data_IF_093120839638
#
_entry.id   IF_093120839638
#
_cell.length_a   1.000
_cell.length_b   1.000
_cell.length_c   1.000
_cell.angle_alpha   90.00
_cell.angle_beta   90.00
_cell.angle_gamma   90.00
#
_symmetry.space_group_name_H-M   'P 1'
#
loop_
_entity.id
_entity.type
_entity.pdbx_description
1 polymer ?
#
# COMPACT_ATOMS: atom_id res chain seq x y z
N UNK A 1 81.56 -26.93 29.60
CA UNK A 1 80.79 -26.50 30.09
C UNK A 1 79.63 -25.84 29.73
N UNK A 2 78.46 -26.16 29.84
CA UNK A 2 77.47 -25.54 29.02
C UNK A 2 76.58 -24.54 30.39
N UNK A 3 76.24 -23.09 29.60
CA UNK A 3 75.65 -22.15 30.45
C UNK A 3 73.86 -22.73 30.11
N UNK A 4 73.22 -23.19 30.61
CA UNK A 4 72.17 -23.51 30.42
C UNK A 4 71.14 -21.89 31.10
N UNK A 5 69.81 -21.46 30.04
CA UNK A 5 69.39 -20.18 30.28
C UNK A 5 68.29 -19.95 31.39
N UNK A 6 68.21 -18.78 32.02
CA UNK A 6 67.37 -18.69 32.93
C UNK A 6 66.22 -18.61 32.70
N UNK A 7 65.68 -19.22 33.79
CA UNK A 7 64.02 -19.61 33.85
C UNK A 7 63.29 -18.09 34.42
N UNK A 8 62.65 -17.19 33.52
CA UNK A 8 61.91 -16.34 33.57
C UNK A 8 60.47 -16.63 34.41
N UNK A 9 60.36 -17.61 35.21
CA UNK A 9 58.95 -18.04 35.71
C UNK A 9 59.61 -18.62 37.57
N UNK A 10 59.51 -17.50 38.40
CA UNK A 10 60.04 -17.19 39.64
C UNK A 10 59.60 -16.57 40.95
N UNK A 11 58.49 -15.79 40.51
CA UNK A 11 58.01 -15.04 41.38
C UNK A 11 56.84 -15.76 42.22
N UNK A 12 56.70 -16.39 43.06
CA UNK A 12 55.37 -16.68 43.92
C UNK A 12 55.33 -16.23 45.00
N UNK A 13 55.25 -15.13 45.06
CA UNK A 13 54.85 -13.93 46.38
C UNK A 13 53.54 -14.72 46.75
N UNK A 14 53.59 -14.51 48.05
CA UNK A 14 52.61 -14.61 49.14
C UNK A 14 51.12 -14.38 48.88
N UNK A 15 50.18 -15.01 48.79
CA UNK A 15 48.87 -14.96 48.72
C UNK A 15 48.81 -13.55 49.61
N UNK A 16 47.93 -12.40 49.12
CA UNK A 16 47.15 -11.43 50.69
C UNK A 16 46.29 -11.63 50.64
N UNK A 17 46.12 -11.56 52.41
CA UNK A 17 45.35 -11.80 53.17
C UNK A 17 43.63 -11.55 52.81
N UNK A 18 42.67 -11.53 53.02
CA UNK A 18 41.55 -11.39 52.48
C UNK A 18 40.92 -10.39 53.34
N UNK A 19 40.47 -9.41 52.61
CA UNK A 19 39.77 -7.50 53.08
C UNK A 19 38.51 -7.82 54.12
N UNK A 20 38.94 -7.28 55.03
CA UNK A 20 37.89 -8.02 56.08
C UNK A 20 36.24 -6.89 55.50
N UNK A 21 35.23 -7.10 55.15
CA UNK A 21 34.27 -6.29 54.64
C UNK A 21 33.76 -5.57 55.96
N UNK A 22 33.35 -4.44 55.57
CA UNK A 22 33.16 -3.31 56.29
C UNK A 22 31.54 -4.10 56.95
N UNK A 23 31.35 -3.82 58.38
CA UNK A 23 29.95 -4.22 58.75
C UNK A 23 28.89 -3.12 58.29
N UNK A 24 28.19 -3.86 57.39
CA UNK A 24 26.65 -2.80 57.05
C UNK A 24 26.16 -2.22 57.98
N UNK A 25 26.14 -1.20 57.96
CA UNK A 25 25.55 0.02 58.99
C UNK A 25 23.99 -0.46 59.21
N UNK A 26 24.05 -0.09 59.93
CA UNK A 26 22.34 -0.50 60.49
C UNK A 26 21.43 0.72 59.56
N UNK A 27 21.00 0.33 58.45
CA UNK A 27 20.02 1.42 58.01
C UNK A 27 18.76 1.11 58.46
N UNK A 28 18.25 2.48 59.31
CA UNK A 28 16.98 3.22 60.06
C UNK A 28 16.28 2.73 58.77
N UNK A 29 14.85 1.69 59.33
CA UNK A 29 13.83 1.65 58.69
C UNK A 29 13.27 2.69 58.55
N UNK A 30 13.07 3.23 57.23
CA UNK A 30 11.62 4.09 56.78
C UNK A 30 10.84 4.03 57.56
N UNK A 31 9.95 5.12 58.05
CA UNK A 31 8.84 5.36 58.68
C UNK A 31 8.00 4.95 57.89
N UNK A 32 6.97 3.45 57.78
CA UNK A 32 5.90 2.55 57.16
C UNK A 32 4.91 3.88 56.51
N UNK A 33 5.00 3.88 55.54
CA UNK A 33 3.97 4.51 54.41
C UNK A 33 2.40 4.24 54.90
N UNK A 34 1.77 5.04 55.32
CA UNK A 34 0.15 4.63 55.74
C UNK A 34 -0.57 3.65 54.64
N UNK A 35 -0.70 2.90 55.26
CA UNK A 35 -1.52 1.25 54.28
C UNK A 35 -2.91 2.24 54.12
N UNK A 36 -2.58 2.47 52.57
CA UNK A 36 -4.10 2.68 51.97
C UNK A 36 -4.85 1.28 51.52
N UNK A 37 -6.02 1.75 52.44
CA UNK A 37 -6.83 0.14 51.99
C UNK A 37 -7.14 0.21 50.62
N UNK A 38 -6.78 -1.25 49.79
CA UNK A 38 -7.44 -1.08 48.47
C UNK A 38 -8.86 -0.87 48.51
N UNK A 39 -9.30 0.23 47.69
CA UNK A 39 -10.34 0.53 47.23
C UNK A 39 -11.09 -0.24 46.43
N UNK A 40 -12.19 -0.98 46.65
CA UNK A 40 -12.82 -1.75 45.46
C UNK A 40 -12.97 -1.39 44.54
N UNK A 41 -11.68 -1.80 43.69
CA UNK A 41 -11.89 -1.60 42.28
C UNK A 41 -13.09 -2.84 42.05
N UNK A 42 -14.71 -2.45 41.66
CA UNK A 42 -15.34 -3.10 41.50
C UNK A 42 -15.14 -2.88 39.97
N UNK A 43 -15.12 -4.05 38.90
CA UNK A 43 -14.62 -3.96 37.78
C UNK A 43 -16.34 -3.42 37.12
N UNK A 44 -16.69 -2.78 36.91
CA UNK A 44 -18.36 -2.66 36.49
C UNK A 44 -17.86 -3.00 34.69
N UNK A 45 -18.58 -4.26 34.93
CA UNK A 45 -18.86 -5.25 33.69
C UNK A 45 -19.55 -4.22 33.23
N UNK A 46 -19.33 -3.53 32.17
CA UNK A 46 -20.25 -2.91 30.52
C UNK A 46 -19.79 -3.89 29.61
N UNK A 47 -20.16 -5.11 29.89
CA UNK A 47 -20.19 -5.90 28.69
C UNK A 47 -20.57 -5.88 27.56
N UNK A 48 -19.63 -5.33 26.76
CA UNK A 48 -19.11 -4.71 25.31
C UNK A 48 -20.84 -5.64 24.73
N UNK A 49 -21.45 -4.84 24.12
CA UNK A 49 -23.11 -4.75 23.53
C UNK A 49 -22.42 -6.35 22.27
N UNK A 50 -21.99 -7.39 22.60
CA UNK A 50 -22.21 -8.61 21.61
C UNK A 50 -23.37 -8.94 20.80
N UNK A 51 -24.33 -8.92 21.74
CA UNK A 51 -25.70 -9.49 21.35
C UNK A 51 -26.57 -8.15 20.54
N UNK A 52 -25.52 -6.87 20.38
CA UNK A 52 -26.47 -5.94 19.43
C UNK A 52 -25.66 -6.01 18.16
N UNK A 53 -24.11 -6.40 18.36
CA UNK A 53 -22.87 -6.71 17.00
C UNK A 53 -23.82 -7.97 16.23
N UNK A 54 -23.76 -9.30 16.90
CA UNK A 54 -24.28 -10.58 16.30
C UNK A 54 -25.64 -10.52 15.26
N UNK A 55 -26.43 -8.98 16.23
CA UNK A 55 -27.59 -8.53 15.47
C UNK A 55 -27.57 -7.80 14.40
N UNK A 56 -26.92 -6.82 14.32
CA UNK A 56 -26.46 -5.90 13.25
C UNK A 56 -25.60 -6.70 12.13
N UNK A 57 -24.76 -8.02 12.86
CA UNK A 57 -24.75 -8.63 11.44
C UNK A 57 -25.42 -9.36 10.75
N UNK A 58 -26.38 -10.76 11.60
CA UNK A 58 -27.21 -10.87 10.71
C UNK A 58 -28.62 -10.02 10.04
N UNK A 59 -28.65 -8.87 10.58
CA UNK A 59 -29.51 -7.97 9.45
C UNK A 59 -29.12 -7.92 8.60
N UNK A 60 -27.48 -7.43 8.15
CA UNK A 60 -26.97 -7.40 7.43
C UNK A 60 -27.08 -8.82 6.36
N UNK A 61 -26.22 -9.93 7.28
CA UNK A 61 -26.75 -10.95 5.97
C UNK A 61 -28.00 -11.24 5.35
N UNK A 62 -29.10 -11.03 6.12
CA UNK A 62 -30.09 -11.23 5.63
C UNK A 62 -30.60 -10.24 4.64
N UNK A 63 -30.39 -9.07 4.83
CA UNK A 63 -30.50 -7.93 3.53
C UNK A 63 -29.55 -8.44 2.13
N UNK A 64 -28.34 -8.25 2.24
CA UNK A 64 -27.54 -8.64 1.48
C UNK A 64 -28.38 -10.46 0.55
N UNK A 65 -28.20 -11.11 1.26
CA UNK A 65 -29.46 -12.57 0.90
C UNK A 65 -30.36 -12.11 -0.11
N UNK A 66 -31.40 -11.12 0.60
CA UNK A 66 -32.26 -10.99 -0.55
C UNK A 66 -31.86 -10.25 -1.54
N UNK A 67 -31.01 -9.06 -1.52
CA UNK A 67 -30.68 -8.62 -2.76
C UNK A 67 -29.69 -9.16 -3.66
N UNK A 68 -29.00 -10.50 -3.32
CA UNK A 68 -28.33 -11.25 -4.29
C UNK A 68 -29.80 -12.22 -4.81
N UNK A 69 -30.57 -12.74 -3.84
CA UNK A 69 -31.67 -13.95 -4.49
C UNK A 69 -32.30 -12.77 -5.63
N UNK A 70 -32.93 -11.12 -4.91
CA UNK A 70 -33.48 -10.64 -6.38
C UNK A 70 -32.74 -10.17 -7.67
N UNK A 71 -31.63 -9.78 -7.68
CA UNK A 71 -30.50 -10.46 -8.49
C UNK A 71 -30.61 -11.00 -9.47
N UNK A 72 -30.38 -12.17 -8.93
CA UNK A 72 -30.44 -13.66 -9.28
C UNK A 72 -31.86 -14.09 -9.83
N UNK A 73 -32.78 -13.60 -9.62
CA UNK A 73 -34.05 -13.59 -10.65
C UNK A 73 -34.26 -12.63 -11.37
N UNK A 74 -33.90 -11.69 -11.63
CA UNK A 74 -33.74 -10.52 -12.21
C UNK A 74 -32.92 -10.98 -13.57
N UNK A 75 -31.52 -11.94 -13.23
CA UNK A 75 -30.90 -12.71 -14.30
C UNK A 75 -30.91 -13.84 -14.90
N UNK A 76 -32.05 -14.66 -14.39
CA UNK A 76 -32.74 -15.64 -14.83
C UNK A 76 -33.51 -15.96 -15.57
N UNK A 77 -34.14 -14.60 -16.11
CA UNK A 77 -35.15 -14.26 -17.13
C UNK A 77 -35.20 -13.83 -18.44
N UNK A 78 -33.44 -14.44 -19.62
CA UNK A 78 -33.55 -13.41 -20.14
C UNK A 78 -33.62 -14.74 -21.44
N UNK A 79 -34.75 -14.12 -22.64
CA UNK A 79 -35.09 -14.77 -23.54
C UNK A 79 -34.16 -15.08 -24.45
N UNK A 80 -33.81 -16.28 -24.86
CA UNK A 80 -33.18 -16.39 -25.79
C UNK A 80 -33.09 -15.75 -26.97
N UNK A 81 -32.37 -15.46 -28.04
CA UNK A 81 -32.10 -14.66 -29.37
C UNK A 81 -31.71 -15.78 -30.10
N UNK A 82 -32.84 -16.30 -31.08
CA UNK A 82 -32.20 -17.80 -32.23
C UNK A 82 -31.66 -16.74 -32.83
N UNK A 83 -30.25 -17.23 -33.65
CA UNK A 83 -29.85 -17.77 -34.84
C UNK A 83 -28.76 -16.29 -35.36
N UNK A 84 -27.55 -16.72 -35.80
CA UNK A 84 -27.18 -17.08 -37.36
C UNK A 84 -25.99 -17.89 -37.12
N UNK A 85 -26.25 -18.97 -38.09
CA UNK A 85 -25.19 -19.76 -38.48
C UNK A 85 -23.88 -19.49 -39.08
N UNK A 86 -22.88 -19.28 -39.03
CA UNK A 86 -21.36 -18.94 -39.40
C UNK A 86 -21.38 -20.24 -40.42
N UNK A 87 -21.06 -19.99 -41.31
CA UNK A 87 -20.87 -20.46 -42.50
C UNK A 87 -20.18 -20.01 -43.28
N UNK A 88 -18.82 -20.02 -43.47
CA UNK A 88 -17.95 -19.72 -44.78
C UNK A 88 -16.73 -19.63 -44.55
N UNK A 89 -16.52 -21.20 -44.40
CA UNK A 89 -15.24 -21.80 -45.20
C UNK A 89 -14.81 -21.57 -46.49
N UNK A 90 -13.90 -21.20 -47.09
CA UNK A 90 -12.88 -21.70 -47.59
C UNK A 90 -12.05 -21.03 -48.49
N UNK A 91 -10.55 -21.24 -48.58
CA UNK A 91 -9.47 -21.12 -50.15
C UNK A 91 -9.19 -20.19 -50.14
N UNK A 92 -7.37 -19.66 -50.21
CA UNK A 92 -6.41 -20.36 -50.57
C UNK A 92 -5.52 -19.66 -50.99
N UNK A 93 -4.16 -19.71 -50.04
CA UNK A 93 -2.93 -19.72 -51.31
C UNK A 93 -2.90 -18.82 -52.31
N UNK A 94 -2.17 -17.37 -52.58
CA UNK A 94 -0.96 -17.52 -53.79
C UNK A 94 -0.15 -16.75 -53.91
N UNK A 95 1.00 -16.90 -54.03
CA UNK A 95 1.92 -16.04 -54.87
C UNK A 95 2.33 -14.41 -54.45
N UNK A 96 3.08 -14.11 -53.82
CA UNK A 96 5.17 -14.15 -54.20
C UNK A 96 5.42 -13.05 -54.95
N UNK A 97 5.71 -12.00 -54.85
CA UNK A 97 6.41 -11.38 -55.41
C UNK A 97 7.36 -9.82 -54.39
N UNK A 98 8.72 -10.60 -54.03
CA UNK A 98 9.61 -9.04 -53.27
C UNK A 98 10.04 -8.19 -54.79
N UNK A 99 10.08 -7.45 -54.62
CA UNK A 99 10.76 -6.15 -55.68
C UNK A 99 11.42 -5.21 -54.83
N UNK A 100 12.84 -4.86 -54.83
CA UNK A 100 13.74 -3.65 -54.10
C UNK A 100 13.48 -2.14 -55.28
N UNK A 101 13.12 -1.49 -54.77
CA UNK A 101 13.62 -0.05 -55.81
C UNK A 101 13.34 1.19 -54.56
N UNK A 102 14.57 1.43 -53.77
CA UNK A 102 14.55 2.33 -52.77
C UNK A 102 15.71 3.51 -53.67
N UNK A 103 15.00 4.50 -55.06
CA UNK A 103 15.67 5.44 -55.74
C UNK A 103 15.64 6.53 -54.25
N UNK A 104 16.85 7.36 -53.45
CA UNK A 104 16.98 8.23 -53.39
C UNK A 104 16.56 9.48 -53.95
N UNK A 105 15.63 9.50 -53.28
CA UNK A 105 14.69 11.21 -54.02
C UNK A 105 14.73 12.33 -52.57
N UNK A 106 14.79 13.55 -52.85
CA UNK A 106 16.04 14.53 -51.58
C UNK A 106 14.43 14.61 -50.32
N UNK A 107 15.54 15.06 -49.71
CA UNK A 107 14.93 15.60 -48.09
C UNK A 107 14.05 16.72 -48.54
N UNK A 108 13.00 16.42 -48.41
CA UNK A 108 11.81 17.36 -48.05
C UNK A 108 11.19 17.00 -47.00
N UNK A 109 11.49 17.84 -46.24
CA UNK A 109 11.05 18.06 -44.59
C UNK A 109 9.64 17.96 -44.53
N UNK A 110 8.95 17.03 -44.21
CA UNK A 110 7.66 16.89 -43.86
C UNK A 110 6.78 18.27 -43.28
N UNK A 111 6.03 18.86 -43.49
CA UNK A 111 5.37 19.78 -42.95
C UNK A 111 4.59 19.10 -41.46
N UNK A 112 4.78 20.19 -40.92
CA UNK A 112 4.37 19.39 -39.34
C UNK A 112 2.84 18.52 -39.50
N UNK A 113 3.28 17.00 -38.98
CA UNK A 113 1.87 16.15 -39.13
C UNK A 113 0.68 16.88 -38.04
N UNK A 114 -0.23 17.17 -38.62
CA UNK A 114 -1.26 18.03 -38.05
C UNK A 114 -1.89 16.28 -37.79
N UNK A 115 -1.39 15.61 -36.68
CA UNK A 115 -2.13 14.43 -36.60
C UNK A 115 -3.95 14.68 -36.21
N UNK A 116 -4.88 13.79 -37.00
CA UNK A 116 -6.17 14.51 -37.15
C UNK A 116 -6.10 14.03 -35.90
N UNK A 117 -7.14 14.38 -35.15
CA UNK A 117 -7.73 13.86 -33.21
C UNK A 117 -8.46 13.03 -32.96
N UNK A 118 -7.01 12.46 -32.64
CA UNK A 118 -6.81 10.99 -31.88
C UNK A 118 -8.28 10.35 -31.12
N UNK A 119 -8.66 9.22 -31.86
CA UNK A 119 -9.86 8.71 -31.09
C UNK A 119 -9.27 9.08 -30.00
N UNK A 120 -10.42 8.75 -29.18
CA UNK A 120 -10.40 9.07 -27.33
C UNK A 120 -9.46 7.66 -26.82
N UNK A 121 -8.25 7.42 -27.03
CA UNK A 121 -7.73 6.85 -26.45
C UNK A 121 -8.29 5.73 -25.11
N UNK A 122 -8.59 4.74 -25.17
CA UNK A 122 -8.89 3.88 -23.58
C UNK A 122 -8.37 4.09 -22.70
N UNK A 123 -9.71 4.86 -21.60
CA UNK A 123 -9.67 5.11 -20.17
C UNK A 123 -10.56 3.84 -19.59
N UNK A 124 -10.24 2.57 -18.75
CA UNK A 124 -10.86 1.59 -18.34
C UNK A 124 -11.56 1.98 -17.26
N UNK A 125 -10.94 2.33 -16.29
CA UNK A 125 -11.21 2.59 -14.78
C UNK A 125 -11.94 3.84 -14.52
N UNK A 126 -11.76 5.06 -15.47
CA UNK A 126 -11.94 6.25 -15.49
C UNK A 126 -11.65 7.44 -14.45
N UNK A 127 -10.40 6.64 -14.22
CA UNK A 127 -9.64 7.70 -13.41
C UNK A 127 -9.02 8.93 -14.05
N UNK A 128 -8.87 8.94 -15.33
CA UNK A 128 -8.57 10.45 -16.06
C UNK A 128 -7.31 9.84 -16.97
N UNK A 129 -6.35 8.80 -16.35
CA UNK A 129 -5.37 8.07 -17.16
C UNK A 129 -5.70 7.46 -18.09
N UNK A 130 -5.21 7.56 -19.52
CA UNK A 130 -4.98 6.45 -20.44
C UNK A 130 -5.12 5.07 -20.15
N UNK A 131 -5.04 4.26 -21.21
CA UNK A 131 -4.62 2.74 -20.13
C UNK A 131 -3.11 2.84 -21.20
N UNK A 132 -2.61 3.52 -21.66
CA UNK A 132 -1.51 3.42 -22.29
C UNK A 132 -0.45 4.36 -21.42
N UNK A 133 -1.11 5.64 -20.48
CA UNK A 133 -0.58 6.26 -19.71
C UNK A 133 0.17 5.03 -18.28
N UNK A 134 -1.21 4.69 -17.96
CA UNK A 134 -0.99 3.98 -17.07
C UNK A 134 0.40 2.13 -17.17
N UNK A 135 0.01 2.08 -18.43
CA UNK A 135 1.42 0.98 -18.91
C UNK A 135 2.73 1.58 -19.01
N UNK A 136 2.85 2.89 -18.78
CA UNK A 136 3.68 3.76 -19.19
C UNK A 136 4.35 3.91 -17.43
N UNK A 137 3.39 4.06 -16.20
CA UNK A 137 3.85 4.62 -15.03
C UNK A 137 3.71 3.24 -14.01
N UNK A 138 2.87 2.25 -14.69
CA UNK A 138 3.11 0.35 -14.21
C UNK A 138 2.25 0.59 -13.39
N UNK A 139 0.77 1.61 -13.23
CA UNK A 139 -0.35 1.53 -12.63
C UNK A 139 -1.46 0.39 -13.68
N UNK A 140 -2.34 0.32 -12.82
CA UNK A 140 -3.42 -0.57 -12.99
C UNK A 140 -4.92 -0.39 -14.22
N UNK A 141 -4.98 -0.47 -15.20
CA UNK A 141 -5.58 -0.40 -16.26
C UNK A 141 -7.01 -0.41 -16.04
N UNK A 142 -7.45 -0.92 -14.36
CA UNK A 142 -8.63 -1.32 -14.45
C UNK A 142 -8.88 -0.90 -13.06
N UNK A 143 -8.28 -0.32 -12.39
CA UNK A 143 -8.64 -0.06 -10.73
C UNK A 143 -7.79 1.58 -10.63
N UNK A 144 -8.80 2.17 -10.32
CA UNK A 144 -8.35 3.63 -10.51
C UNK A 144 -7.33 3.87 -9.35
N UNK A 145 -7.12 3.20 -8.49
CA UNK A 145 -6.30 3.42 -7.42
C UNK A 145 -5.37 2.04 -6.75
N UNK A 146 -4.25 2.42 -7.95
CA UNK A 146 -3.49 0.64 -8.24
C UNK A 146 -2.58 0.30 -6.90
N UNK A 147 -2.53 1.12 -5.64
CA UNK A 147 -1.88 0.88 -4.33
C UNK A 147 -3.25 0.33 -3.01
N UNK A 148 -4.16 1.15 -3.72
CA UNK A 148 -5.58 0.85 -2.67
C UNK A 148 -4.95 1.34 -1.41
N UNK A 149 -4.60 3.00 -1.57
CA UNK A 149 -4.73 3.70 -0.55
C UNK A 149 -6.25 4.75 -0.18
N UNK A 150 -6.39 5.32 -1.06
CA UNK A 150 -7.74 5.64 -1.66
C UNK A 150 -7.58 6.82 -2.43
N UNK A 151 -6.45 7.45 -2.90
CA UNK A 151 -6.36 8.03 -3.96
C UNK A 151 -6.49 7.50 -5.29
N UNK A 152 -6.93 8.79 -6.29
CA UNK A 152 -6.73 7.93 -7.68
C UNK A 152 -5.43 8.27 -8.32
N UNK A 153 -4.62 7.35 -9.49
CA UNK A 153 -3.27 7.26 -9.49
C UNK A 153 -3.46 8.88 -9.94
N UNK A 154 -4.45 9.46 -10.94
CA UNK A 154 -4.47 10.68 -11.46
C UNK A 154 -4.34 11.45 -10.31
N UNK A 155 -4.87 11.57 -9.10
CA UNK A 155 -5.34 12.85 -7.94
C UNK A 155 -3.51 12.59 -7.75
N UNK A 156 -2.79 11.65 -7.25
CA UNK A 156 -1.76 11.26 -6.96
C UNK A 156 -0.69 11.96 -7.44
N UNK A 157 -0.64 12.21 -9.06
CA UNK A 157 0.50 12.61 -9.64
C UNK A 157 0.05 13.86 -10.34
N UNK A 158 -1.41 14.50 -10.67
CA UNK A 158 -1.75 16.09 -10.63
C UNK A 158 -1.70 16.97 -9.46
N UNK A 159 -2.32 16.16 -8.77
CA UNK A 159 -2.74 17.28 -7.06
C UNK A 159 -1.35 16.95 -6.24
N UNK A 160 -1.34 15.78 -5.56
CA UNK A 160 -0.64 15.63 -4.23
C UNK A 160 1.30 15.54 -4.79
N UNK A 161 1.20 14.92 -5.50
CA UNK A 161 2.46 14.42 -6.17
C UNK A 161 3.30 13.05 -5.40
N UNK A 162 2.33 12.21 -5.08
CA UNK A 162 3.33 10.78 -4.42
C UNK A 162 2.71 9.98 -5.64
N UNK A 163 3.39 8.46 -4.92
CA UNK A 163 3.24 7.64 -6.04
C UNK A 163 2.72 6.91 -5.88
N UNK A 164 1.55 6.54 -7.35
CA UNK A 164 0.94 5.78 -7.40
C UNK A 164 0.89 4.05 -7.24
N UNK A 165 1.90 3.94 -6.68
CA UNK A 165 2.14 2.59 -6.65
C UNK A 165 2.79 2.08 -5.25
N UNK A 166 2.73 2.99 -4.39
CA UNK A 166 3.39 3.41 -2.31
C UNK A 166 2.44 3.68 -1.76
N UNK A 167 1.47 2.88 -1.12
CA UNK A 167 0.54 3.54 -0.03
C UNK A 167 1.04 3.95 0.59
N UNK A 168 1.98 4.60 0.84
CA UNK A 168 3.11 5.81 1.83
C UNK A 168 3.56 6.09 1.50
N UNK A 169 4.14 7.37 0.59
CA UNK A 169 5.34 7.60 -0.16
C UNK A 169 6.12 8.08 0.33
N UNK A 170 5.79 8.91 1.60
CA UNK A 170 6.64 9.40 2.68
C UNK A 170 7.50 8.68 3.56
N UNK A 171 7.06 7.23 3.67
CA UNK A 171 7.46 6.05 4.46
C UNK A 171 7.30 6.48 5.86
N UNK A 172 6.28 7.38 6.03
CA UNK A 172 6.12 7.27 7.90
C UNK A 172 4.81 6.73 8.48
N UNK A 173 4.76 5.94 7.90
CA UNK A 173 3.25 5.26 8.32
C UNK A 173 1.89 4.74 8.05
N UNK A 174 1.75 6.54 7.81
CA UNK A 174 0.43 6.69 7.24
C UNK A 174 0.31 6.77 6.10
N UNK A 175 -1.10 6.39 5.44
CA UNK A 175 -1.26 6.55 4.06
C UNK A 175 -1.35 7.63 3.24
N UNK A 176 -1.05 7.83 2.01
CA UNK A 176 -1.39 9.11 1.82
C UNK A 176 -2.37 9.43 1.75
N UNK A 177 -3.68 9.26 0.76
CA UNK A 177 -5.02 9.10 1.02
C UNK A 177 -5.50 8.94 2.62
N UNK A 178 -5.34 8.70 3.42
CA UNK A 178 -5.57 8.66 4.74
C UNK A 178 -4.72 10.04 5.28
N UNK A 179 -3.83 10.53 4.91
CA UNK A 179 -3.27 12.02 5.16
C UNK A 179 -4.27 12.79 4.02
N UNK A 180 -4.20 12.61 3.12
CA UNK A 180 -5.20 13.49 2.47
C UNK A 180 -6.00 13.96 3.14
N UNK A 181 -7.09 13.09 3.26
CA UNK A 181 -8.49 12.95 3.86
C UNK A 181 -8.72 13.52 5.36
N UNK A 182 -7.19 13.50 5.94
CA UNK A 182 -7.35 14.34 7.15
C UNK A 182 -6.55 15.63 7.18
N UNK A 183 -5.85 16.05 6.17
CA UNK A 183 -5.30 17.55 5.64
C UNK A 183 -3.73 17.49 6.08
N UNK A 184 -3.15 16.11 5.97
CA UNK A 184 -2.25 16.37 6.25
C UNK A 184 -1.09 15.94 4.81
N UNK A 185 0.26 16.69 4.63
CA UNK A 185 0.91 16.36 3.82
C UNK A 185 1.17 15.26 3.30
N UNK A 186 1.47 14.24 2.14
CA UNK A 186 1.48 12.91 2.27
C UNK A 186 2.49 12.96 1.58
N UNK A 187 3.42 14.25 0.90
CA UNK A 187 4.48 14.02 0.52
C UNK A 187 5.85 14.14 1.92
N UNK A 188 5.71 14.29 3.28
CA UNK A 188 6.02 14.92 4.01
C UNK A 188 5.81 15.24 5.59
N UNK A 189 6.38 15.78 6.92
CA UNK A 189 5.63 15.92 7.80
C UNK A 189 5.02 17.24 7.43
N UNK A 190 3.56 17.45 8.15
CA UNK A 190 3.14 18.85 7.95
C UNK A 190 1.54 18.73 8.04
N UNK A 191 0.93 19.69 7.95
CA UNK A 191 -0.28 20.13 6.78
C UNK A 191 -0.36 20.29 5.53
N UNK A 192 -1.01 19.44 4.86
CA UNK A 192 -1.81 20.11 3.83
C UNK A 192 -2.11 21.56 3.59
N UNK A 193 -1.21 22.26 3.35
CA UNK A 193 -1.30 24.01 2.83
C UNK A 193 -2.23 24.19 2.30
N UNK A 194 -3.34 24.92 2.64
CA UNK A 194 -4.35 25.16 1.44
C UNK A 194 -3.67 25.74 -0.06
N UNK A 195 -3.94 25.20 -0.70
CA UNK A 195 -3.94 25.55 -2.57
C UNK A 195 -4.19 27.42 -2.02
N UNK A 196 -3.05 28.47 -2.82
CA UNK A 196 -3.23 29.65 -2.46
C UNK A 196 -4.74 30.21 -3.25
N UNK A 197 -5.71 30.05 -2.83
CA UNK A 197 -7.09 29.95 -3.95
C UNK A 197 -8.55 29.69 -3.11
N UNK A 198 -8.66 29.18 -2.39
CA UNK A 198 -9.46 28.31 -1.73
C UNK A 198 -9.92 29.24 -0.24
N UNK A 199 -10.51 30.44 -0.29
CA UNK A 199 -11.23 30.80 0.84
C UNK A 199 -12.72 31.59 0.29
#
# INVERSE_FOLDING_TARGET
MFDEPEDIFSDTAPAPAAPTAPRPAAVQAAPAAPLVSPSEYAPSGGGFPWKGIVIAFAVVLVISAAAALAYFLLTSNTPATPGVPNVSDSVSEDTGVPSPSSTPAPVVTPPPVVTPPASPEPDQDRDGLTDAQEAQLGTSPVEADSDVDGLYDKEELDVYGTDPLDPDTDADTYRDGDEVRNGYNPNGSGKLLPIPGAS
#
